data_IF_044911381167
#
_entry.id   IF_044911381167
#
_cell.length_a   1.000
_cell.length_b   1.000
_cell.length_c   1.000
_cell.angle_alpha   90.00
_cell.angle_beta   90.00
_cell.angle_gamma   90.00
#
_symmetry.space_group_name_H-M   'P 1'
#
loop_
_entity.id
_entity.type
_entity.pdbx_description
1 polymer ?
#
# COMPACT_ATOMS: atom_id res chain seq x y z
N UNK A 1 -8.96 6.54 31.08
CA UNK A 1 -10.00 5.97 30.65
C UNK A 1 -9.85 6.53 29.24
N UNK A 2 -10.10 4.88 28.30
CA UNK A 2 -10.42 5.03 27.31
C UNK A 2 -9.24 4.43 26.35
N UNK A 3 -8.70 3.25 26.15
CA UNK A 3 -8.01 2.81 24.71
C UNK A 3 -8.26 2.04 24.25
N UNK A 4 -9.72 1.37 24.68
CA UNK A 4 -10.18 0.26 24.41
C UNK A 4 -10.95 0.19 23.19
N UNK A 5 -11.57 0.87 22.66
CA UNK A 5 -12.48 0.78 20.84
C UNK A 5 -11.18 0.51 20.26
N UNK A 6 -10.21 0.90 20.23
CA UNK A 6 -9.60 0.97 18.44
C UNK A 6 -8.76 -0.66 18.35
N UNK A 7 -7.90 -1.00 19.97
CA UNK A 7 -7.36 -2.17 19.11
C UNK A 7 -8.43 -3.08 18.99
N UNK A 8 -9.53 -3.18 19.67
CA UNK A 8 -10.62 -3.99 18.82
C UNK A 8 -11.01 -4.11 17.60
N UNK A 9 -10.85 -2.41 17.13
CA UNK A 9 -11.23 -2.40 15.44
C UNK A 9 -9.84 -2.89 14.84
N UNK A 10 -8.39 -2.70 15.23
CA UNK A 10 -7.50 -2.79 14.63
C UNK A 10 -7.28 -4.68 14.25
N UNK A 11 -7.61 -5.22 15.30
CA UNK A 11 -7.60 -6.81 15.73
C UNK A 11 -8.75 -7.35 14.64
N UNK A 12 -10.12 -6.69 14.54
CA UNK A 12 -11.19 -7.41 13.17
C UNK A 12 -10.57 -7.00 12.58
N UNK A 13 -10.45 -5.44 11.97
CA UNK A 13 -9.68 -5.71 10.88
C UNK A 13 -8.26 -6.63 10.14
N UNK A 14 -7.74 -6.18 11.17
CA UNK A 14 -6.78 -7.83 11.17
C UNK A 14 -6.87 -9.19 10.61
N UNK A 15 -7.70 -9.16 11.54
CA UNK A 15 -8.61 -10.66 11.37
C UNK A 15 -9.46 -10.89 9.94
N UNK A 16 -10.04 -10.10 9.28
CA UNK A 16 -10.24 -10.04 7.63
C UNK A 16 -9.40 -9.75 6.83
N UNK A 17 -8.59 -9.45 6.70
CA UNK A 17 -6.94 -8.48 6.23
C UNK A 17 -6.62 -10.56 6.41
N UNK A 18 -6.43 -11.31 7.23
CA UNK A 18 -5.53 -12.11 7.35
C UNK A 18 -6.92 -13.27 6.37
N UNK A 19 -8.14 -13.51 5.92
CA UNK A 19 -9.03 -14.01 5.57
C UNK A 19 -9.05 -13.80 4.24
N UNK A 20 -8.17 -12.72 3.34
CA UNK A 20 -7.89 -12.63 1.91
C UNK A 20 -6.77 -13.26 1.18
N UNK A 21 -7.45 -13.35 0.25
CA UNK A 21 -5.94 -14.07 -0.33
C UNK A 21 -4.92 -13.02 -1.41
N UNK A 22 -3.72 -12.45 -1.18
CA UNK A 22 -3.07 -11.46 -1.17
C UNK A 22 -1.29 -11.77 -1.10
N UNK A 23 -0.81 -11.44 -2.24
CA UNK A 23 0.71 -10.99 -1.95
C UNK A 23 1.00 -9.64 -2.34
N UNK A 24 1.94 -9.06 -1.33
CA UNK A 24 2.17 -7.62 -1.49
C UNK A 24 3.40 -7.94 -1.28
N UNK A 25 4.09 -7.15 -1.75
CA UNK A 25 5.41 -6.60 -1.81
C UNK A 25 6.14 -5.03 -1.31
N UNK A 26 6.98 -5.28 -0.32
CA UNK A 26 7.65 -3.82 0.56
C UNK A 26 8.89 -3.70 -0.25
N UNK A 27 9.00 -2.59 -0.55
CA UNK A 27 10.35 -2.20 -1.29
C UNK A 27 10.28 -0.47 -0.89
N UNK A 28 11.52 -0.02 -0.90
CA UNK A 28 12.15 1.13 -0.40
C UNK A 28 13.68 0.84 0.13
N UNK A 29 14.35 1.99 0.57
CA UNK A 29 15.53 2.45 0.78
C UNK A 29 15.89 1.52 2.36
N UNK A 30 17.28 1.40 2.84
CA UNK A 30 17.24 0.83 3.95
C UNK A 30 17.09 1.92 5.13
N UNK A 31 16.63 1.34 6.15
CA UNK A 31 16.02 2.01 7.35
C UNK A 31 15.01 2.71 6.84
N UNK A 32 14.01 2.22 6.35
CA UNK A 32 12.68 2.97 6.01
C UNK A 32 12.03 2.83 7.02
N UNK A 33 12.31 1.54 7.89
CA UNK A 33 11.48 0.94 8.91
C UNK A 33 10.43 -0.28 7.74
N UNK A 34 11.03 -1.04 7.09
CA UNK A 34 9.98 -2.04 6.18
C UNK A 34 9.87 -3.52 7.23
N UNK A 35 10.85 -3.80 7.89
CA UNK A 35 10.66 -4.40 8.89
C UNK A 35 9.49 -4.24 10.32
N UNK A 36 9.80 -3.00 10.48
CA UNK A 36 8.95 -2.38 11.73
C UNK A 36 7.96 -2.09 10.95
N UNK A 37 6.74 -2.06 9.73
CA UNK A 37 5.85 -1.85 9.13
C UNK A 37 4.95 -3.70 9.31
N UNK A 38 6.03 -4.58 8.81
CA UNK A 38 5.74 -6.05 8.92
C UNK A 38 5.35 -6.64 10.27
N UNK A 39 5.90 -6.27 11.23
CA UNK A 39 5.46 -6.12 12.66
C UNK A 39 4.31 -5.83 13.14
N UNK A 40 4.34 -4.18 12.83
CA UNK A 40 2.92 -3.81 13.33
C UNK A 40 1.95 -4.22 12.21
N UNK A 41 2.06 -4.58 11.43
CA UNK A 41 1.15 -5.69 10.46
C UNK A 41 0.45 -6.63 11.31
N UNK A 42 1.67 -7.76 11.62
CA UNK A 42 1.75 -9.11 12.09
C UNK A 42 1.32 -9.12 13.25
N UNK A 43 1.57 -8.43 14.05
CA UNK A 43 1.22 -9.03 15.54
C UNK A 43 0.52 -9.22 16.52
N UNK A 44 -0.18 -10.15 16.04
CA UNK A 44 -0.90 -11.31 16.33
C UNK A 44 -1.37 -12.63 16.18
N UNK A 45 0.38 -13.09 16.02
CA UNK A 45 0.57 -14.21 15.37
C UNK A 45 1.81 -14.16 14.61
N UNK A 46 3.02 -15.08 15.22
CA UNK A 46 4.38 -14.64 14.66
C UNK A 46 4.62 -16.27 14.09
N UNK A 47 4.61 -16.43 12.82
CA UNK A 47 5.24 -17.34 12.00
C UNK A 47 6.25 -17.03 11.19
N UNK A 48 7.00 -17.22 11.79
CA UNK A 48 8.79 -16.09 10.59
C UNK A 48 8.70 -18.17 10.32
N UNK A 49 7.86 -18.14 8.64
CA UNK A 49 9.14 -18.97 8.09
C UNK A 49 10.17 -17.95 6.60
N UNK A 50 11.48 -17.69 7.59
CA UNK A 50 12.23 -17.49 7.10
C UNK A 50 13.16 -18.71 6.31
N UNK A 51 13.00 -18.21 4.74
CA UNK A 51 13.68 -19.33 3.96
C UNK A 51 15.06 -18.13 3.72
N UNK A 52 16.08 -18.68 4.46
CA UNK A 52 17.47 -18.44 4.08
C UNK A 52 17.78 -18.53 2.21
N UNK A 53 17.57 -17.98 1.51
CA UNK A 53 18.36 -18.22 0.27
C UNK A 53 19.29 -17.22 0.09
N UNK A 54 20.54 -17.62 -0.41
CA UNK A 54 21.96 -17.47 -0.62
C UNK A 54 22.03 -15.80 -0.98
N UNK A 55 22.53 -15.13 -0.36
CA UNK A 55 22.67 -13.44 -0.62
C UNK A 55 21.36 -12.45 -1.07
N UNK A 56 20.53 -13.10 0.23
CA UNK A 56 19.56 -12.09 0.10
C UNK A 56 18.37 -12.29 0.82
N UNK A 57 17.94 -11.27 2.27
CA UNK A 57 17.02 -11.78 3.07
C UNK A 57 15.61 -11.35 2.54
N UNK A 58 14.77 -12.12 1.71
CA UNK A 58 13.56 -12.14 1.43
C UNK A 58 12.63 -12.65 2.69
N UNK A 59 12.19 -12.05 3.40
CA UNK A 59 11.12 -12.50 4.65
C UNK A 59 9.78 -12.61 3.74
N UNK A 60 9.12 -14.16 4.38
CA UNK A 60 8.52 -14.35 3.97
C UNK A 60 7.19 -14.44 5.07
N UNK A 61 6.33 -13.22 5.31
CA UNK A 61 5.04 -13.60 6.37
C UNK A 61 3.72 -14.18 6.29
N UNK A 62 3.42 -15.15 5.95
CA UNK A 62 2.08 -15.72 5.82
C UNK A 62 1.62 -15.73 6.47
N UNK A 63 0.00 -15.17 6.61
CA UNK A 63 -0.91 -15.28 8.20
C UNK A 63 -2.56 -15.36 7.60
N UNK A 64 -2.79 -16.39 8.08
CA UNK A 64 -4.26 -17.06 7.10
C UNK A 64 -3.61 -16.96 5.62
N UNK A 65 -4.33 -16.39 4.81
CA UNK A 65 -4.62 -16.59 3.11
C UNK A 65 -3.50 -14.82 2.50
N UNK A 66 -3.19 -14.46 3.41
CA UNK A 66 -2.23 -13.30 2.75
C UNK A 66 -0.67 -13.78 3.15
N UNK A 67 -0.26 -13.54 2.22
CA UNK A 67 1.21 -13.51 1.80
C UNK A 67 1.86 -12.03 1.37
N UNK A 68 2.16 -11.77 2.71
CA UNK A 68 3.82 -10.78 2.62
C UNK A 68 4.93 -10.62 2.18
N UNK A 69 5.02 -10.46 1.07
CA UNK A 69 7.03 -11.16 0.69
C UNK A 69 7.90 -9.73 0.92
N UNK A 70 8.65 -9.40 2.22
CA UNK A 70 9.32 -8.31 2.52
C UNK A 70 10.94 -8.59 1.54
N UNK A 71 11.10 -7.43 1.01
CA UNK A 71 12.43 -7.75 0.09
C UNK A 71 12.72 -6.79 1.27
N UNK A 72 14.33 -7.30 1.88
CA UNK A 72 15.12 -6.77 2.68
C UNK A 72 16.53 -6.11 2.25
N UNK A 73 15.84 -5.44 1.32
CA UNK A 73 17.57 -5.26 0.64
C UNK A 73 18.45 -4.76 1.30
N UNK A 74 19.21 -5.38 1.77
CA UNK A 74 20.60 -4.71 1.90
C UNK A 74 21.24 -3.60 1.08
N UNK A 75 21.10 -2.10 1.63
CA UNK A 75 22.03 -1.33 1.37
C UNK A 75 22.87 -0.90 -0.10
N UNK A 76 23.11 -2.01 -0.88
CA UNK A 76 23.90 -2.11 -2.07
C UNK A 76 23.31 -1.67 -3.24
N UNK A 77 23.26 -0.72 -3.69
CA UNK A 77 22.71 -0.49 -5.19
C UNK A 77 22.15 -2.02 -6.03
N UNK A 78 23.45 -2.42 -6.08
CA UNK A 78 23.45 -3.54 -6.83
C UNK A 78 22.46 -4.97 -6.76
N UNK A 79 21.63 -5.00 -6.15
CA UNK A 79 20.87 -5.33 -5.53
C UNK A 79 19.36 -4.94 -6.10
N UNK A 80 18.97 -3.94 -6.79
CA UNK A 80 18.13 -2.56 -6.95
C UNK A 80 17.23 -3.77 -8.34
N UNK A 81 17.91 -4.30 -9.22
CA UNK A 81 17.73 -4.69 -10.85
C UNK A 81 16.54 -5.99 -10.29
N UNK A 82 16.78 -6.60 -8.89
CA UNK A 82 16.15 -7.74 -8.48
C UNK A 82 14.64 -7.45 -8.28
N UNK A 83 14.40 -5.83 -7.68
CA UNK A 83 12.61 -5.62 -7.55
C UNK A 83 11.95 -5.86 -8.35
N UNK A 84 12.37 -5.79 -9.63
CA UNK A 84 11.37 -6.04 -10.62
C UNK A 84 10.64 -7.31 -10.48
N UNK A 85 11.30 -8.41 -10.30
CA UNK A 85 11.20 -9.93 -10.25
C UNK A 85 10.26 -9.87 -9.13
N UNK A 86 10.44 -9.20 -8.06
CA UNK A 86 9.42 -9.57 -6.75
C UNK A 86 8.53 -8.90 -6.45
N UNK A 87 8.52 -7.49 -7.53
CA UNK A 87 6.96 -7.00 -7.42
C UNK A 87 6.17 -7.29 -8.36
N UNK A 88 6.59 -8.66 -9.75
CA UNK A 88 5.65 -9.07 -10.95
C UNK A 88 4.65 -9.75 -10.00
N UNK A 89 3.45 -10.04 -10.50
CA UNK A 89 2.06 -10.82 -10.24
C UNK A 89 1.75 -10.27 -8.73
N UNK A 90 2.12 -9.28 -7.84
CA UNK A 90 1.62 -9.13 -6.67
C UNK A 90 0.54 -7.99 -6.71
N UNK A 91 -0.53 -8.16 -5.64
CA UNK A 91 -1.59 -7.31 -5.72
C UNK A 91 -1.38 -5.93 -5.61
N UNK A 92 -0.39 -5.60 -5.04
CA UNK A 92 0.21 -4.46 -4.43
C UNK A 92 1.38 -4.28 -3.80
N UNK A 93 2.05 -3.16 -4.63
CA UNK A 93 3.70 -2.98 -3.96
C UNK A 93 3.68 -1.71 -2.78
N UNK A 94 4.20 -2.34 -2.06
CA UNK A 94 4.22 -1.22 -0.96
C UNK A 94 5.50 -0.55 -0.69
N UNK A 95 5.76 0.93 -0.64
CA UNK A 95 7.21 1.72 -0.96
C UNK A 95 7.12 2.51 0.03
N UNK A 96 8.40 2.12 1.09
CA UNK A 96 8.59 2.65 2.62
C UNK A 96 9.19 3.96 2.70
N UNK A 97 9.23 5.06 2.80
CA UNK A 97 10.27 6.28 2.89
C UNK A 97 10.09 6.47 4.43
N UNK A 98 11.49 6.64 4.46
CA UNK A 98 11.45 7.43 6.00
C UNK A 98 11.68 9.25 5.48
N UNK A 99 9.92 9.39 6.23
CA UNK A 99 9.61 10.96 6.08
C UNK A 99 10.63 11.78 7.34
N UNK A 100 11.49 11.72 7.69
CA UNK A 100 12.04 12.42 8.67
C UNK A 100 13.43 12.64 8.46
N UNK A 101 13.77 11.83 7.31
CA UNK A 101 15.06 11.51 6.37
C UNK A 101 15.30 12.21 5.14
N UNK A 102 15.05 13.47 5.33
CA UNK A 102 14.71 14.41 3.83
C UNK A 102 16.08 14.07 3.30
N UNK A 103 17.63 13.81 3.35
CA UNK A 103 18.45 13.69 2.52
C UNK A 103 17.81 12.19 1.55
N UNK A 104 17.33 11.41 2.33
CA UNK A 104 17.75 10.35 1.49
C UNK A 104 15.97 9.97 0.52
N UNK A 105 14.91 11.23 0.47
CA UNK A 105 13.97 11.53 -0.39
C UNK A 105 14.21 11.57 -2.10
N UNK A 106 15.28 12.17 -2.54
CA UNK A 106 15.44 12.15 -3.82
C UNK A 106 16.05 11.21 -3.96
N UNK A 107 16.95 10.02 -2.92
CA UNK A 107 17.42 9.10 -3.54
C UNK A 107 16.19 7.80 -3.81
N UNK A 108 15.49 8.05 -2.59
CA UNK A 108 13.79 7.17 -3.05
C UNK A 108 13.16 7.60 -3.83
N UNK A 109 13.00 8.43 -4.02
CA UNK A 109 12.49 9.34 -5.82
C UNK A 109 12.79 8.53 -6.50
N UNK A 110 14.11 8.36 -7.24
CA UNK A 110 15.35 7.95 -8.23
C UNK A 110 14.92 6.50 -8.33
N UNK A 111 15.06 5.57 -6.83
CA UNK A 111 14.39 4.29 -7.40
C UNK A 111 13.01 4.26 -7.30
N UNK A 112 12.26 5.04 -7.26
CA UNK A 112 10.97 4.21 -6.97
C UNK A 112 10.60 4.27 -8.66
N UNK A 113 10.96 5.74 -8.98
CA UNK A 113 10.80 5.81 -10.41
C UNK A 113 11.35 5.04 -11.31
N UNK A 114 12.61 4.36 -11.23
CA UNK A 114 13.32 3.45 -11.87
C UNK A 114 12.72 2.36 -11.80
N UNK A 115 12.02 1.56 -10.69
CA UNK A 115 11.50 0.58 -10.48
C UNK A 115 10.01 0.53 -11.12
N UNK A 116 9.21 1.56 -11.48
CA UNK A 116 8.13 1.50 -12.17
C UNK A 116 7.94 2.38 -13.35
N UNK A 117 9.37 2.47 -14.01
CA UNK A 117 9.72 2.18 -15.73
C UNK A 117 9.75 1.00 -15.86
N UNK A 118 9.49 -0.03 -15.38
CA UNK A 118 9.51 -1.75 -15.52
C UNK A 118 8.19 -2.21 -16.19
N UNK A 119 7.81 -2.41 -17.66
CA UNK A 119 6.62 -2.61 -18.51
C UNK A 119 5.62 -3.75 -17.67
N UNK A 120 6.76 -4.97 -16.81
CA UNK A 120 6.10 -5.57 -16.29
C UNK A 120 5.30 -5.50 -14.76
N UNK A 121 5.97 -4.36 -14.53
CA UNK A 121 4.86 -3.55 -12.82
C UNK A 121 3.61 -2.98 -13.33
N UNK A 122 3.47 -2.91 -14.91
CA UNK A 122 2.43 -1.65 -15.63
C UNK A 122 1.09 -2.24 -14.92
N UNK A 123 0.28 -0.93 -14.12
CA UNK A 123 -1.11 -1.19 -13.91
C UNK A 123 -0.90 -1.72 -12.02
N UNK A 124 -0.14 -2.37 -11.40
CA UNK A 124 -0.16 -2.94 -10.37
C UNK A 124 -0.21 -1.59 -9.68
N UNK A 125 -0.86 -1.58 -8.51
CA UNK A 125 -1.73 -0.39 -7.57
C UNK A 125 -0.15 -0.45 -6.58
N UNK A 126 0.12 1.27 -5.95
CA UNK A 126 1.19 1.90 -5.86
C UNK A 126 0.54 1.98 -4.09
N UNK A 127 1.12 1.69 -2.99
CA UNK A 127 0.69 2.22 -1.38
C UNK A 127 2.20 3.10 -1.34
N UNK A 128 2.07 4.00 -1.57
CA UNK A 128 3.65 4.91 -0.91
C UNK A 128 3.10 5.51 0.79
N UNK A 129 4.20 4.86 1.55
CA UNK A 129 3.81 5.30 3.36
C UNK A 129 5.30 5.88 3.62
N UNK A 130 5.24 7.30 4.32
CA UNK A 130 5.86 8.33 4.19
C UNK A 130 6.32 7.82 6.28
N UNK A 131 6.99 6.94 6.26
CA UNK A 131 7.41 6.59 8.28
C UNK A 131 7.87 7.38 8.77
N UNK A 132 7.79 7.02 10.13
CA UNK A 132 9.02 7.50 10.94
C UNK A 132 7.74 9.12 11.42
N UNK A 133 6.87 9.48 11.27
CA UNK A 133 6.17 10.70 11.27
C UNK A 133 6.28 10.99 13.35
N UNK A 134 6.34 10.03 13.93
CA UNK A 134 7.01 10.33 15.61
C UNK A 134 8.13 11.41 15.17
N UNK A 135 8.88 11.52 14.34
CA UNK A 135 9.91 12.75 14.73
C UNK A 135 9.66 13.61 13.98
N UNK A 136 10.15 14.82 14.49
CA UNK A 136 9.83 16.38 14.22
C UNK A 136 10.57 16.64 13.09
N UNK A 137 11.57 16.14 12.30
CA UNK A 137 11.66 16.28 11.29
C UNK A 137 10.69 15.49 9.97
N UNK A 138 10.17 15.11 10.10
CA UNK A 138 9.37 14.05 9.17
C UNK A 138 8.42 15.43 8.82
N UNK A 139 8.14 15.02 7.11
CA UNK A 139 7.80 15.98 5.92
C UNK A 139 6.34 15.56 6.04
N UNK A 140 5.43 16.53 5.71
CA UNK A 140 4.33 16.77 5.83
C UNK A 140 3.78 15.68 4.58
N UNK A 141 2.76 15.18 4.35
CA UNK A 141 2.29 14.04 3.30
C UNK A 141 2.24 14.99 1.49
N UNK A 142 2.02 16.50 2.24
CA UNK A 142 1.90 17.01 0.36
C UNK A 142 3.59 17.36 0.08
N UNK A 143 4.19 17.78 1.11
CA UNK A 143 5.77 17.62 0.45
C UNK A 143 6.20 16.09 0.15
N UNK A 144 5.95 15.10 0.55
CA UNK A 144 6.40 13.86 0.46
C UNK A 144 6.11 13.62 -0.87
N UNK A 145 4.64 13.55 -1.22
CA UNK A 145 3.94 13.87 -2.45
C UNK A 145 4.90 14.17 -3.64
N UNK A 146 5.10 16.02 -3.42
CA UNK A 146 5.85 16.48 -3.88
C UNK A 146 7.10 16.26 -4.59
N UNK A 147 8.14 15.60 -3.35
CA UNK A 147 9.41 15.42 -3.85
C UNK A 147 9.11 14.22 -4.15
N UNK A 148 8.76 13.30 -4.15
CA UNK A 148 8.87 11.76 -4.89
C UNK A 148 8.32 11.85 -6.17
N UNK A 149 7.36 13.30 -6.60
CA UNK A 149 6.48 13.09 -7.87
C UNK A 149 5.29 12.46 -8.17
N UNK A 150 4.60 12.11 -7.25
CA UNK A 150 3.43 10.78 -6.80
C UNK A 150 2.36 11.32 -7.80
N UNK A 151 2.29 12.88 -7.86
CA UNK A 151 1.21 13.08 -9.00
C UNK A 151 1.79 12.81 -10.68
N UNK A 152 2.38 12.90 -10.84
CA UNK A 152 3.23 12.38 -12.58
C UNK A 152 2.92 10.78 -12.78
N UNK A 153 2.72 10.10 -11.53
CA UNK A 153 1.87 8.71 -12.07
C UNK A 153 0.49 8.51 -12.38
N UNK A 154 0.19 8.37 -14.00
CA UNK A 154 -0.94 8.15 -13.91
C UNK A 154 -1.04 6.38 -14.68
N UNK A 155 -0.14 5.65 -14.76
CA UNK A 155 -0.73 4.63 -15.24
C UNK A 155 -1.45 3.43 -14.40
N UNK A 156 -1.10 3.93 -12.88
CA UNK A 156 -1.76 2.75 -11.84
C UNK A 156 -2.31 3.58 -10.72
N UNK A 157 -3.08 2.82 -10.21
CA UNK A 157 -3.31 3.70 -8.86
C UNK A 157 -1.99 4.12 -7.71
N UNK A 158 -2.13 4.96 -7.32
CA UNK A 158 -1.01 5.88 -6.09
C UNK A 158 -2.27 6.35 -4.95
N UNK A 159 -1.78 5.72 -3.86
CA UNK A 159 -1.92 6.55 -2.83
C UNK A 159 -0.87 6.17 -1.84
N UNK A 160 -1.11 7.57 -1.07
CA UNK A 160 0.11 7.63 -0.07
C UNK A 160 -0.42 8.40 1.35
N UNK A 161 0.47 7.57 2.33
CA UNK A 161 -0.32 7.66 3.71
C UNK A 161 1.16 7.80 4.86
N UNK A 162 0.75 8.84 5.92
CA UNK A 162 2.16 9.18 6.40
C UNK A 162 1.38 8.27 7.52
N UNK A 163 2.34 7.46 8.23
CA UNK A 163 2.50 6.43 9.45
C UNK A 163 3.77 6.23 10.44
N UNK A 164 4.00 5.96 11.73
CA UNK A 164 4.42 5.69 12.89
C UNK A 164 4.34 4.31 12.92
N UNK A 165 5.38 3.60 12.50
CA UNK A 165 5.06 1.92 13.10
C UNK A 165 5.42 1.95 14.48
N UNK A 166 6.02 2.67 15.20
CA UNK A 166 6.68 2.95 16.38
C UNK A 166 5.82 3.39 16.79
N UNK A 167 4.84 4.50 16.84
CA UNK A 167 3.41 4.49 18.07
C UNK A 167 2.12 4.41 17.29
N UNK A 168 2.53 3.12 16.42
CA UNK A 168 1.26 2.38 15.64
C UNK A 168 0.04 3.36 15.47
N UNK A 169 0.30 4.68 14.77
CA UNK A 169 -0.30 5.24 13.87
C UNK A 169 -0.52 5.25 12.18
N UNK A 170 -1.89 5.32 12.21
CA UNK A 170 -2.28 5.36 10.77
C UNK A 170 -2.17 3.50 10.19
N UNK A 171 -1.84 3.09 10.66
CA UNK A 171 -1.51 1.66 10.75
C UNK A 171 -2.52 0.83 10.26
N UNK A 172 -4.12 1.55 10.97
CA UNK A 172 -5.14 0.45 10.52
C UNK A 172 -5.80 1.01 8.89
N UNK A 173 -5.30 2.56 8.40
CA UNK A 173 -5.86 2.85 7.54
C UNK A 173 -4.78 2.10 6.06
N UNK A 174 -3.92 1.92 6.58
CA UNK A 174 -2.92 1.13 5.68
C UNK A 174 -3.59 -0.61 5.45
N UNK A 175 -3.93 -0.83 6.62
CA UNK A 175 -4.82 -2.47 6.58
C UNK A 175 -5.92 -2.30 5.81
N UNK A 176 -7.10 -1.20 6.16
CA UNK A 176 -7.97 -1.18 5.16
C UNK A 176 -7.57 -1.32 3.69
N UNK A 177 -6.57 -0.33 2.97
CA UNK A 177 -6.24 0.16 2.07
C UNK A 177 -5.95 -0.93 1.44
N UNK A 178 -5.11 -1.95 2.05
CA UNK A 178 -4.96 -3.25 1.78
C UNK A 178 -5.81 -4.70 1.30
N UNK A 179 -6.49 -4.05 2.73
CA UNK A 179 -8.15 -5.48 2.37
C UNK A 179 -8.69 -5.04 1.34
N UNK A 180 -9.24 -3.55 0.99
CA UNK A 180 -9.66 -3.37 -0.19
C UNK A 180 -8.99 -3.67 -1.62
N UNK A 181 -7.92 -3.78 -1.91
CA UNK A 181 -7.27 -4.58 -3.05
C UNK A 181 -6.62 -5.82 -3.43
N UNK A 182 -7.20 -6.55 -2.07
CA UNK A 182 -7.07 -8.21 -2.10
C UNK A 182 -7.70 -8.58 -3.16
N UNK A 183 -7.75 -9.92 -3.37
CA UNK A 183 -8.47 -10.57 -3.79
C UNK A 183 -9.33 -11.40 -2.90
N UNK A 184 -11.11 -11.57 -3.14
CA UNK A 184 -11.79 -12.21 -2.35
C UNK A 184 -11.53 -13.20 -2.88
N UNK A 185 -11.58 -14.66 -2.25
CA UNK A 185 -11.36 -15.61 -2.84
C UNK A 185 -12.59 -16.46 -3.77
N UNK A 186 -13.48 -15.56 -4.42
CA UNK A 186 -14.73 -16.02 -5.10
C UNK A 186 -15.36 -14.73 -6.10
N UNK A 187 -13.99 -14.30 -6.81
CA UNK A 187 -14.64 -14.05 -8.12
C UNK A 187 -14.02 -14.68 -9.06
N UNK A 188 -14.47 -14.86 -10.15
CA UNK A 188 -14.30 -15.62 -11.21
C UNK A 188 -14.29 -14.32 -12.13
N UNK A 189 -13.37 -14.45 -12.70
CA UNK A 189 -13.13 -13.25 -14.37
C UNK A 189 -14.06 -11.90 -14.48
N UNK A 190 -14.14 -10.87 -13.84
CA UNK A 190 -14.85 -9.99 -14.26
C UNK A 190 -13.46 -8.66 -14.74
N UNK A 191 -13.43 -8.82 -16.46
CA UNK A 191 -12.59 -8.23 -17.10
C UNK A 191 -13.56 -6.63 -16.80
N UNK A 192 -12.61 -5.12 -17.47
CA UNK A 192 -13.32 -4.11 -17.54
C UNK A 192 -14.41 -3.48 -16.45
N UNK A 193 -13.68 -2.51 -15.57
CA UNK A 193 -14.02 -1.23 -15.62
C UNK A 193 -12.93 -0.25 -15.05
N UNK A 194 -12.09 0.70 -15.51
CA UNK A 194 -10.91 1.37 -14.83
C UNK A 194 -11.16 2.86 -14.60
N UNK A 195 -12.21 3.24 -13.49
CA UNK A 195 -12.16 4.66 -13.42
C UNK A 195 -12.28 4.68 -11.74
N UNK A 196 -11.36 5.40 -11.54
CA UNK A 196 -11.38 6.87 -10.63
C UNK A 196 -10.16 6.84 -10.03
N UNK A 197 -8.97 7.87 -10.09
CA UNK A 197 -8.49 8.41 -9.22
C UNK A 197 -8.72 9.46 -7.95
N UNK A 198 -9.00 8.91 -6.88
CA UNK A 198 -8.71 9.49 -6.18
C UNK A 198 -7.66 10.27 -5.16
N UNK A 199 -7.41 11.43 -5.80
CA UNK A 199 -6.24 12.29 -5.28
C UNK A 199 -7.69 13.50 -4.31
N UNK A 200 -7.34 13.41 -3.37
CA UNK A 200 -8.58 13.93 -2.51
C UNK A 200 -7.56 15.72 -2.66
N UNK A 201 -7.90 16.50 -3.82
CA UNK A 201 -7.86 17.94 -3.84
C UNK A 201 -8.65 18.89 -3.49
N UNK A 202 -8.30 19.55 -2.24
CA UNK A 202 -9.61 20.42 -2.27
C UNK A 202 -10.55 21.85 -3.46
N UNK A 203 -11.48 21.14 -4.09
CA UNK A 203 -12.01 21.69 -5.13
C UNK A 203 -12.30 23.18 -4.93
N UNK A 204 -12.45 23.97 -4.14
CA UNK A 204 -12.86 25.37 -3.84
C UNK A 204 -12.27 26.43 -5.07
N UNK A 205 -11.72 25.98 -5.01
CA UNK A 205 -10.88 27.52 -6.31
C UNK A 205 -10.68 27.59 -7.85
N UNK A 206 -11.81 26.69 -8.44
CA UNK A 206 -11.57 26.98 -10.01
C UNK A 206 -13.18 27.85 -10.45
N UNK A 207 -12.91 28.54 -11.15
CA UNK A 207 -14.12 28.94 -11.85
C UNK A 207 -14.58 28.15 -12.92
N UNK A 208 -15.61 27.73 -12.95
CA UNK A 208 -16.30 27.91 -14.12
C UNK A 208 -16.23 25.69 -14.72
N UNK A 209 -16.87 25.05 -14.02
CA UNK A 209 -17.52 23.38 -14.81
C UNK A 209 -18.88 23.31 -14.22
N UNK A 210 -19.73 22.59 -14.78
CA UNK A 210 -20.95 22.00 -14.88
C UNK A 210 -21.21 21.47 -14.01
N UNK A 211 -22.38 21.65 -13.63
CA UNK A 211 -23.36 20.56 -12.57
C UNK A 211 -23.73 19.11 -13.54
N UNK A 212 -23.55 17.46 -12.82
CA UNK A 212 -24.05 16.76 -13.53
C UNK A 212 -24.93 16.42 -12.52
N UNK A 213 -26.31 16.20 -12.64
CA UNK A 213 -27.00 15.76 -11.67
C UNK A 213 -27.48 14.34 -11.19
N UNK A 214 -27.13 14.17 -9.90
CA UNK A 214 -27.49 12.48 -9.29
C UNK A 214 -29.10 12.02 -10.41
N UNK A 215 -29.15 10.80 -10.37
CA UNK A 215 -30.30 9.93 -10.86
C UNK A 215 -29.95 8.83 -9.57
N UNK A 216 -31.03 8.83 -9.01
CA UNK A 216 -31.77 7.57 -8.41
C UNK A 216 -32.22 6.25 -9.03
N UNK A 217 -31.38 5.50 -9.08
CA UNK A 217 -32.47 4.31 -9.00
C UNK A 217 -31.60 2.91 -9.20
N UNK A 218 -31.32 2.71 -8.31
CA UNK A 218 -31.20 0.65 -8.12
C UNK A 218 -31.38 0.30 -6.92
N UNK A 219 -33.27 0.39 -6.64
CA UNK A 219 -33.50 -0.32 -6.02
C UNK A 219 -34.61 -1.41 -6.41
N UNK A 220 -34.26 -2.57 -6.38
CA UNK A 220 -35.07 -4.28 -6.37
C UNK A 220 -34.90 -4.08 -7.72
N UNK A 221 -34.55 -5.73 -7.50
CA UNK A 221 -35.37 -6.26 -8.44
C UNK A 221 -34.73 -7.74 -8.57
N UNK A 222 -34.99 -8.54 -7.29
CA UNK A 222 -35.35 -10.00 -7.39
C UNK A 222 -36.86 -10.48 -7.41
N UNK A 223 -37.36 -10.94 -8.23
CA UNK A 223 -38.16 -12.07 -8.72
C UNK A 223 -38.58 -12.42 -10.09
N UNK A 224 -38.60 -13.53 -10.11
CA UNK A 224 -39.34 -14.41 -11.17
C UNK A 224 -39.33 -14.28 -12.70
N UNK A 225 -38.62 -15.01 -13.23
CA UNK A 225 -39.38 -16.40 -13.70
C UNK A 225 -40.58 -16.17 -15.03
N UNK A 226 -40.13 -17.17 -15.95
CA UNK A 226 -40.95 -17.87 -16.91
C UNK A 226 -41.83 -16.77 -18.06
N UNK A 227 -41.88 -17.21 -19.28
CA UNK A 227 -42.55 -17.02 -20.33
C UNK A 227 -42.81 -15.76 -21.28
#
# INVERSE_FOLDING_TARGET
MGLWPWNSLLNWLRSLFFKQEMELSLVGLQNAGKTSLVNAIATGGYGEDMIPTVGFNMRKVTKGNVTIKLWDLGGHRRFRTMWERYCRGVSAIVYVVDAADRDSVPISRSELHELLTKPSLGGIPLLVLGNKIDKSEALSEQALVDQLGLASMTDREVCCYMISCKDSVNIDVVINWLIKHSKTASDPCVHCDTQLVSVKINWRSLPGSRVCREHSSCWNLFTAISF
#
